data_IF_046794795156
#
_entry.id   IF_046794795156
#
_cell.length_a   1.000
_cell.length_b   1.000
_cell.length_c   1.000
_cell.angle_alpha   90.00
_cell.angle_beta   90.00
_cell.angle_gamma   90.00
#
_symmetry.space_group_name_H-M   'P 1'
#
loop_
_entity.id
_entity.type
_entity.pdbx_description
1 polymer ?
#
# COMPACT_ATOMS: atom_id res chain seq x y z
N UNK A 1 8.09 -10.40 -3.25
CA UNK A 1 7.26 -9.24 -2.58
C UNK A 1 6.66 -8.72 -3.75
N UNK A 2 5.00 -9.51 -3.77
CA UNK A 2 3.92 -9.38 -4.28
C UNK A 2 3.13 -8.52 -3.95
N UNK A 3 2.25 -7.86 -5.12
CA UNK A 3 1.10 -6.04 -4.67
C UNK A 3 0.12 -6.84 -4.47
N UNK A 4 -1.05 -7.63 -3.26
CA UNK A 4 -2.00 -7.87 -2.81
C UNK A 4 -2.99 -6.98 -2.49
N UNK A 5 -3.81 -7.61 -3.18
CA UNK A 5 -5.31 -6.57 -3.35
C UNK A 5 -6.69 -6.85 -2.12
N UNK A 6 -6.56 -5.89 -1.26
CA UNK A 6 -8.13 -5.86 -0.40
C UNK A 6 -9.12 -4.69 -0.51
N UNK A 7 -9.72 -5.11 0.71
CA UNK A 7 -10.52 -4.05 0.30
C UNK A 7 -10.40 -2.22 0.10
N UNK A 8 -10.35 -1.56 -0.64
CA UNK A 8 -10.31 -0.14 -0.40
C UNK A 8 -9.16 -0.20 -0.36
N UNK A 9 -8.01 -1.30 -0.61
CA UNK A 9 -6.12 -1.15 -0.58
C UNK A 9 -5.82 -2.03 -1.26
N UNK A 10 -4.40 -1.46 -1.16
CA UNK A 10 -2.98 -2.65 -1.68
C UNK A 10 -2.56 -2.31 -0.66
N UNK A 11 -1.78 -3.68 -0.46
CA UNK A 11 -0.65 -3.99 0.47
C UNK A 11 0.30 -4.83 -0.14
N UNK A 12 1.71 -4.89 0.52
CA UNK A 12 2.61 -6.22 0.50
C UNK A 12 2.84 -6.86 2.01
N UNK A 13 3.53 -7.87 1.92
CA UNK A 13 3.73 -8.52 2.63
C UNK A 13 5.20 -9.10 2.93
N UNK A 14 5.91 -9.18 2.71
CA UNK A 14 7.28 -9.86 3.81
C UNK A 14 7.29 -10.93 3.78
N UNK A 15 8.30 -11.77 3.62
CA UNK A 15 8.90 -13.43 3.53
C UNK A 15 7.70 -13.98 4.79
N UNK A 16 7.68 -13.46 5.91
CA UNK A 16 7.26 -14.00 6.99
C UNK A 16 5.90 -14.04 6.82
N UNK A 17 5.29 -13.17 6.09
CA UNK A 17 4.02 -12.86 6.27
C UNK A 17 3.06 -11.32 6.72
N UNK A 18 4.35 -10.71 7.20
CA UNK A 18 4.09 -9.44 7.63
C UNK A 18 3.75 -8.52 6.48
N UNK A 19 2.85 -7.38 7.09
CA UNK A 19 2.81 -6.36 6.26
C UNK A 19 3.28 -5.37 6.04
N UNK A 20 4.10 -5.04 5.18
CA UNK A 20 5.27 -3.72 5.56
C UNK A 20 4.99 -2.34 4.46
N UNK A 21 3.90 -2.92 3.96
CA UNK A 21 3.54 -1.78 3.16
C UNK A 21 1.67 -1.76 2.73
N UNK A 22 1.42 -0.49 3.17
CA UNK A 22 0.04 -0.31 2.57
C UNK A 22 -0.52 0.87 1.76
N UNK A 23 -1.22 1.14 0.84
CA UNK A 23 -2.09 1.78 0.49
C UNK A 23 -3.76 1.60 0.78
N UNK A 24 -4.35 2.74 1.48
CA UNK A 24 -5.66 2.68 1.96
C UNK A 24 -6.31 3.57 0.74
N UNK A 25 -7.20 3.60 0.10
CA UNK A 25 -8.33 4.74 -0.72
C UNK A 25 -9.57 4.47 -0.73
N UNK A 26 -9.99 5.97 -0.62
CA UNK A 26 -11.78 5.85 -0.64
C UNK A 26 -12.50 6.32 -1.86
N UNK A 27 -13.05 5.37 -2.24
CA UNK A 27 -13.93 5.83 -3.85
C UNK A 27 -14.75 6.76 -3.30
N UNK A 28 -14.89 7.90 -4.34
CA UNK A 28 -15.56 9.57 -4.02
C UNK A 28 -16.29 9.35 -5.63
N UNK A 29 -17.29 9.04 -5.47
CA UNK A 29 -17.66 8.79 -6.90
C UNK A 29 -17.33 7.94 -7.75
N UNK A 30 -17.92 7.76 -9.54
CA UNK A 30 -17.93 7.18 -10.04
C UNK A 30 -15.98 6.43 -10.42
N UNK A 31 -15.69 7.76 -10.81
CA UNK A 31 -14.35 7.73 -11.32
C UNK A 31 -12.94 8.41 -10.61
N UNK A 32 -13.44 9.01 -9.31
CA UNK A 32 -12.40 9.71 -8.37
C UNK A 32 -12.03 8.43 -7.02
N UNK A 33 -10.95 8.73 -6.70
CA UNK A 33 -10.57 7.93 -5.03
C UNK A 33 -9.46 9.01 -4.78
N UNK A 34 -9.52 9.05 -3.11
CA UNK A 34 -9.04 9.66 -2.37
C UNK A 34 -8.20 8.60 -1.91
N UNK A 35 -6.82 9.03 -1.81
CA UNK A 35 -5.57 8.61 -1.34
C UNK A 35 -5.84 8.59 0.15
N UNK A 36 -6.74 7.81 1.38
CA UNK A 36 -6.49 8.31 2.52
C UNK A 36 -5.26 8.00 3.48
N UNK A 37 -4.64 6.74 3.26
CA UNK A 37 -3.86 6.01 4.13
C UNK A 37 -2.77 5.75 3.27
N UNK A 38 -1.28 6.05 3.46
CA UNK A 38 -0.01 5.07 2.91
C UNK A 38 0.75 5.38 4.11
N UNK A 39 1.34 4.01 4.37
CA UNK A 39 2.46 3.62 5.16
C UNK A 39 2.95 2.53 4.60
N UNK A 40 4.42 2.61 4.82
CA UNK A 40 5.65 2.01 4.53
C UNK A 40 6.37 1.79 5.61
N UNK A 41 6.96 0.58 6.05
CA UNK A 41 7.97 0.07 7.00
C UNK A 41 9.75 0.51 6.71
N UNK A 42 10.00 1.18 7.48
CA UNK A 42 11.44 2.43 7.40
C UNK A 42 12.33 1.71 6.72
N UNK A 43 12.39 0.23 6.99
CA UNK A 43 13.07 -0.67 6.46
C UNK A 43 13.39 -0.24 4.82
N UNK A 44 11.95 -0.47 4.41
CA UNK A 44 11.65 -0.27 2.84
C UNK A 44 11.28 1.21 1.99
N UNK A 45 11.71 2.44 3.37
CA UNK A 45 11.81 3.68 2.55
C UNK A 45 13.14 3.90 2.49
N UNK A 46 12.89 4.52 0.71
CA UNK A 46 14.21 5.10 -0.12
C UNK A 46 14.78 4.28 -0.93
N UNK A 47 14.17 2.91 -1.31
CA UNK A 47 14.51 1.64 -2.44
C UNK A 47 14.33 2.59 -3.82
N UNK A 48 13.35 3.89 -3.88
CA UNK A 48 12.98 4.55 -5.31
C UNK A 48 14.37 5.53 -5.51
N UNK A 49 15.46 5.50 -5.25
CA UNK A 49 16.20 6.83 -5.71
C UNK A 49 17.65 5.82 -6.05
N UNK A 50 17.76 5.16 -7.35
CA UNK A 50 19.05 5.45 -8.56
C UNK A 50 18.89 6.04 -9.57
#
# INVERSE_FOLDING_TARGET
MEILEGHNKFYVNDAEGNQVAEIVFVPTGEHLSIIEHTDVDESLKGQGRR
#
